data_IF_562687139325
#
_entry.id   IF_562687139325
#
_cell.length_a   1.000
_cell.length_b   1.000
_cell.length_c   1.000
_cell.angle_alpha   90.00
_cell.angle_beta   90.00
_cell.angle_gamma   90.00
#
_symmetry.space_group_name_H-M   'P 1'
#
loop_
_entity.id
_entity.type
_entity.pdbx_description
1 polymer ?
#
# COMPACT_ATOMS: atom_id res chain seq x y z
N UNK A 1 -0.34 -29.12 14.57
CA UNK A 1 -1.39 -27.76 14.35
C UNK A 1 -0.43 -26.67 14.72
N UNK A 2 0.76 -26.73 14.31
CA UNK A 2 1.52 -25.01 14.72
C UNK A 2 1.97 -24.36 13.32
N UNK A 3 2.01 -25.24 12.02
CA UNK A 3 2.17 -24.61 10.65
C UNK A 3 1.35 -23.45 10.20
N UNK A 4 0.33 -23.84 10.54
CA UNK A 4 -0.95 -22.96 9.55
C UNK A 4 -0.69 -21.35 9.76
N UNK A 5 -0.30 -21.09 10.96
CA UNK A 5 -0.27 -19.61 11.21
C UNK A 5 0.99 -18.84 10.93
N UNK A 6 1.58 -19.65 10.07
CA UNK A 6 2.88 -18.83 10.05
C UNK A 6 2.88 -18.70 8.71
N UNK A 7 2.03 -19.14 7.69
CA UNK A 7 1.72 -19.07 6.34
C UNK A 7 0.37 -18.11 6.07
N UNK A 8 -0.42 -17.68 7.25
CA UNK A 8 -1.23 -16.74 7.60
C UNK A 8 -0.76 -15.48 7.72
N UNK A 9 0.53 -15.08 8.15
CA UNK A 9 1.35 -14.28 9.00
C UNK A 9 1.82 -13.11 7.67
N UNK A 10 2.21 -14.22 6.59
CA UNK A 10 2.72 -13.99 5.13
C UNK A 10 1.69 -13.05 4.11
N UNK A 11 0.96 -13.58 4.59
CA UNK A 11 -0.53 -13.03 3.72
C UNK A 11 -0.93 -11.34 4.08
N UNK A 12 -1.29 -11.98 5.41
CA UNK A 12 -1.47 -10.45 6.25
C UNK A 12 -0.60 -9.51 6.04
N UNK A 13 0.63 -9.27 5.75
CA UNK A 13 2.02 -8.71 5.99
C UNK A 13 1.88 -7.39 4.79
N UNK A 14 1.42 -8.48 3.97
CA UNK A 14 1.57 -8.03 2.14
C UNK A 14 0.32 -7.00 2.07
N UNK A 15 -0.96 -7.31 2.49
CA UNK A 15 -2.14 -6.30 2.64
C UNK A 15 -2.34 -5.18 2.99
N UNK A 16 -1.46 -5.35 4.25
CA UNK A 16 -1.74 -4.00 5.51
C UNK A 16 -1.00 -2.66 5.32
N UNK A 17 -0.26 -2.25 4.22
CA UNK A 17 0.32 -1.51 3.81
C UNK A 17 0.45 -0.61 2.78
N UNK A 18 -0.21 -1.38 1.62
CA UNK A 18 -0.24 -0.91 0.31
C UNK A 18 -1.29 0.32 -0.35
N UNK A 19 -1.13 1.93 -0.68
CA UNK A 19 -1.66 2.50 -0.50
C UNK A 19 -1.87 2.78 -2.01
N UNK A 20 -2.81 3.46 -2.58
CA UNK A 20 -3.28 3.86 -3.72
C UNK A 20 -3.48 5.75 -3.55
N UNK A 21 -2.39 5.72 -4.70
CA UNK A 21 -2.67 7.39 -5.02
C UNK A 21 -3.81 7.88 -6.25
N UNK A 22 -4.14 9.12 -5.27
CA UNK A 22 -5.68 9.68 -5.61
C UNK A 22 -5.57 10.23 -7.13
N UNK A 23 -4.38 10.94 -7.22
CA UNK A 23 -3.85 11.78 -8.13
C UNK A 23 -3.58 10.81 -9.64
N UNK A 24 -2.89 9.83 -9.01
CA UNK A 24 -2.83 8.85 -10.67
C UNK A 24 -3.12 7.20 -10.74
N UNK A 25 -3.63 7.21 -9.97
CA UNK A 25 -3.41 5.45 -9.19
C UNK A 25 -2.78 4.64 -8.80
N UNK A 26 -1.33 5.19 -8.76
CA UNK A 26 -0.35 4.20 -8.16
C UNK A 26 -0.77 3.70 -7.32
N UNK A 27 0.05 2.75 -6.73
CA UNK A 27 -0.12 1.36 -5.79
C UNK A 27 1.55 1.43 -5.30
N UNK A 28 1.62 1.84 -3.85
CA UNK A 28 3.26 2.02 -3.16
C UNK A 28 2.57 1.22 -2.24
N UNK A 29 3.88 -0.25 -1.71
CA UNK A 29 4.01 -0.40 -1.02
C UNK A 29 4.71 0.35 0.59
N UNK A 30 3.72 -0.13 1.84
CA UNK A 30 3.93 0.89 2.72
C UNK A 30 3.62 2.13 2.86
N UNK A 31 2.75 2.21 2.07
CA UNK A 31 1.43 3.64 1.71
C UNK A 31 0.34 3.66 2.85
N UNK A 32 0.08 4.91 3.47
CA UNK A 32 -1.10 5.10 3.72
C UNK A 32 -1.87 5.79 3.30
N UNK A 33 -1.72 5.96 1.88
CA UNK A 33 -2.97 6.38 0.80
C UNK A 33 -2.36 8.08 0.61
N UNK A 34 -3.16 8.80 -0.40
CA UNK A 34 -3.44 9.85 -0.58
C UNK A 34 -2.63 10.27 -2.04
N UNK A 35 -2.36 11.68 -2.55
CA UNK A 35 -1.62 12.16 -3.35
C UNK A 35 -0.15 11.79 -3.53
N UNK A 36 0.47 11.10 -4.14
CA UNK A 36 2.07 10.61 -4.28
C UNK A 36 2.70 11.95 -4.67
N UNK A 37 3.93 12.10 -4.55
CA UNK A 37 4.57 13.21 -4.41
C UNK A 37 5.01 13.49 -5.49
N UNK A 38 5.05 13.10 -6.98
CA UNK A 38 4.74 13.19 -8.29
C UNK A 38 3.49 13.85 -8.77
N UNK A 39 2.17 13.42 -8.23
CA UNK A 39 0.87 14.48 -8.21
C UNK A 39 1.21 15.86 -7.77
N UNK A 40 1.61 16.03 -6.34
CA UNK A 40 1.70 16.63 -5.36
C UNK A 40 2.79 17.78 -6.61
N UNK A 41 3.89 17.37 -7.14
CA UNK A 41 4.78 18.29 -7.49
C UNK A 41 3.99 19.16 -9.03
N UNK A 42 2.91 18.13 -9.11
CA UNK A 42 2.28 18.99 -10.35
C UNK A 42 0.77 19.72 -10.14
N UNK A 43 0.43 19.56 -8.92
CA UNK A 43 -0.49 20.26 -8.41
C UNK A 43 -1.98 19.72 -8.57
N UNK A 44 -1.81 17.97 -8.54
CA UNK A 44 -3.00 17.19 -8.77
C UNK A 44 -3.35 16.90 -7.43
N UNK A 45 -3.79 18.06 -6.49
CA UNK A 45 -4.58 17.43 -5.33
C UNK A 45 -6.05 17.76 -5.23
#
# INVERSE_FOLDING_TARGET
MKDLKKKAIRLWHVVANSGQCNGCGGVFDNWNGGVCDACKAIGRG
#
